data_IF_957767019825
#
_entry.id   IF_957767019825
#
_cell.length_a   1.000
_cell.length_b   1.000
_cell.length_c   1.000
_cell.angle_alpha   90.00
_cell.angle_beta   90.00
_cell.angle_gamma   90.00
#
_symmetry.space_group_name_H-M   'P 1'
#
loop_
_entity.id
_entity.type
_entity.pdbx_description
1 polymer ?
#
# COMPACT_ATOMS: atom_id res chain seq x y z
N UNK A 1 12.71 -5.48 -3.73
CA UNK A 1 12.51 -3.96 -4.12
C UNK A 1 10.95 -3.96 -4.75
N UNK A 2 10.81 -3.09 -3.95
CA UNK A 2 8.81 -3.26 -3.80
C UNK A 2 8.18 -2.79 -5.33
N UNK A 3 7.94 -3.50 -6.05
CA UNK A 3 7.74 -3.40 -7.75
C UNK A 3 6.09 -3.61 -7.49
N UNK A 4 5.23 -2.58 -6.75
CA UNK A 4 3.76 -2.24 -7.22
C UNK A 4 3.42 -1.66 -8.35
N UNK A 5 2.52 -1.45 -8.62
CA UNK A 5 1.25 -1.26 -10.30
C UNK A 5 0.14 -0.83 -9.88
N UNK A 6 -0.27 0.43 -10.77
CA UNK A 6 -1.52 0.21 -10.56
C UNK A 6 -2.06 -0.52 -10.92
N UNK A 7 -3.11 -0.86 -9.94
CA UNK A 7 -4.17 -2.44 -10.26
C UNK A 7 -4.01 -2.90 -9.34
N UNK A 8 -2.31 -3.34 -8.86
CA UNK A 8 -2.64 -4.65 -7.80
C UNK A 8 -3.07 -4.77 -6.74
N UNK A 9 -3.61 -5.58 -6.29
CA UNK A 9 -4.21 -5.90 -5.00
C UNK A 9 -3.65 -6.26 -3.62
N UNK A 10 -3.07 -5.22 -3.00
CA UNK A 10 -2.31 -5.80 -2.13
C UNK A 10 -3.12 -5.99 -0.48
N UNK A 11 -2.72 -7.32 -0.07
CA UNK A 11 -3.23 -7.33 1.16
C UNK A 11 -2.13 -7.33 2.41
N UNK A 12 -2.50 -6.60 3.51
CA UNK A 12 -1.66 -6.25 4.44
C UNK A 12 -2.51 -6.63 5.76
N UNK A 13 -1.91 -7.17 7.06
CA UNK A 13 -2.53 -6.70 8.21
C UNK A 13 -2.66 -5.68 8.56
N UNK A 14 -3.72 -5.36 9.35
CA UNK A 14 -4.12 -3.92 9.70
C UNK A 14 -3.31 -3.34 11.11
N UNK A 15 -2.84 -4.20 11.94
CA UNK A 15 -2.13 -4.84 13.15
C UNK A 15 -0.38 -4.35 12.78
N UNK A 16 -0.34 -4.51 11.82
CA UNK A 16 1.34 -4.00 11.17
C UNK A 16 1.32 -2.51 10.58
N UNK A 17 0.38 -1.72 10.70
CA UNK A 17 0.62 -0.76 9.87
C UNK A 17 0.86 0.11 11.80
N UNK A 18 1.25 1.40 11.64
CA UNK A 18 1.47 2.75 12.36
C UNK A 18 0.91 2.83 13.38
N UNK A 19 -0.55 2.84 12.54
CA UNK A 19 -1.61 3.93 13.12
C UNK A 19 -2.71 2.55 12.82
N UNK A 20 -2.73 1.81 13.60
CA UNK A 20 -3.76 -0.37 13.17
C UNK A 20 -5.13 0.46 13.60
N UNK A 21 -6.14 0.75 12.58
CA UNK A 21 -8.17 1.15 12.92
C UNK A 21 -8.80 -0.61 13.09
N UNK A 22 -8.32 -1.21 13.43
CA UNK A 22 -9.23 -2.56 13.48
C UNK A 22 -8.19 -3.31 14.11
N UNK A 23 -8.58 -4.58 14.73
CA UNK A 23 -7.90 -5.33 15.57
C UNK A 23 -7.40 -6.53 14.72
N UNK A 24 -6.55 -6.84 14.02
CA UNK A 24 -5.73 -7.85 13.60
C UNK A 24 -6.29 -8.61 12.39
N UNK A 25 -7.00 -8.15 11.65
CA UNK A 25 -7.91 -8.04 10.11
C UNK A 25 -6.58 -7.89 8.89
N UNK A 26 -7.12 -8.47 8.11
CA UNK A 26 -6.56 -8.27 7.28
C UNK A 26 -6.78 -7.29 6.13
N UNK A 27 -6.64 -5.92 5.37
CA UNK A 27 -6.83 -5.14 4.77
C UNK A 27 -6.52 -5.26 3.48
N UNK A 28 -7.42 -5.21 2.16
CA UNK A 28 -6.88 -5.54 1.40
C UNK A 28 -7.49 -4.14 0.48
N UNK A 29 -6.70 -3.55 -0.47
CA UNK A 29 -6.67 -2.09 -1.32
C UNK A 29 -5.50 -2.18 -2.62
N UNK A 30 -6.38 -1.41 -3.54
CA UNK A 30 -6.04 -1.24 -4.83
C UNK A 30 -5.10 -0.56 -4.96
N UNK A 31 -3.66 -0.56 -5.62
CA UNK A 31 -3.43 0.44 -5.69
C UNK A 31 -3.87 1.30 -7.23
N UNK A 32 -3.58 2.35 -6.97
CA UNK A 32 -4.23 3.16 -7.75
C UNK A 32 -2.77 3.93 -8.50
N UNK A 33 -1.68 5.03 -7.72
CA UNK A 33 -0.78 5.34 -8.12
C UNK A 33 0.56 5.10 -7.39
N UNK A 34 1.66 4.81 -7.92
CA UNK A 34 3.06 4.47 -7.34
C UNK A 34 3.90 5.49 -7.54
N UNK A 35 4.32 6.57 -6.31
CA UNK A 35 5.09 7.78 -6.90
C UNK A 35 6.49 7.53 -5.72
N UNK A 36 7.57 7.71 -6.60
CA UNK A 36 8.58 7.49 -5.92
C UNK A 36 9.66 8.84 -5.29
N UNK A 37 9.30 8.97 -3.86
CA UNK A 37 9.79 10.20 -3.18
C UNK A 37 11.13 10.10 -3.30
N UNK A 38 12.04 9.47 -2.79
CA UNK A 38 13.03 9.45 -2.74
C UNK A 38 14.12 7.74 -3.08
N UNK A 39 15.32 8.01 -2.98
CA UNK A 39 15.82 6.61 -2.86
C UNK A 39 15.67 5.41 -2.47
N UNK A 40 14.75 5.50 -1.59
CA UNK A 40 14.57 5.11 -0.32
C UNK A 40 12.91 4.74 -0.18
N UNK A 41 12.35 6.15 -0.43
CA UNK A 41 10.97 5.56 -0.29
C UNK A 41 9.90 5.75 -1.41
N UNK A 42 8.74 5.21 -1.50
CA UNK A 42 7.73 5.32 -2.44
C UNK A 42 6.13 5.67 -1.42
N UNK A 43 5.59 6.37 -2.04
CA UNK A 43 4.22 6.65 -1.73
C UNK A 43 3.32 6.03 -2.73
N UNK A 44 2.48 4.80 -2.19
CA UNK A 44 1.07 4.32 -2.97
C UNK A 44 -0.26 4.82 -2.67
N UNK A 45 -0.94 5.10 -3.40
CA UNK A 45 -1.95 6.15 -3.62
C UNK A 45 -2.92 4.70 -3.85
N UNK A 46 -4.85 5.01 -2.98
CA UNK A 46 -5.29 3.94 -2.63
C UNK A 46 -6.55 4.20 -3.33
N UNK A 47 -6.98 2.97 -3.89
CA UNK A 47 -8.21 3.29 -5.14
C UNK A 47 -9.43 3.55 -4.26
N UNK A 48 -10.64 4.23 -4.64
CA UNK A 48 -11.83 4.41 -4.20
C UNK A 48 -12.01 5.16 -2.85
N UNK A 49 -11.13 6.17 -2.35
CA UNK A 49 -10.91 6.92 -1.79
C UNK A 49 -10.92 8.66 -2.09
N UNK A 50 -12.10 9.20 -1.87
CA UNK A 50 -12.49 10.26 -2.97
C UNK A 50 -11.71 11.22 -1.59
N UNK A 51 -10.69 11.65 -1.43
CA UNK A 51 -10.02 12.56 -1.05
C UNK A 51 -8.56 12.88 -0.89
N UNK A 52 -7.61 13.99 -0.90
CA UNK A 52 -6.56 14.33 -1.00
C UNK A 52 -5.29 12.86 -0.37
N UNK A 53 -5.73 12.49 0.57
CA UNK A 53 -4.92 11.39 1.88
C UNK A 53 -4.73 10.40 2.27
N UNK A 54 -5.58 9.23 1.44
CA UNK A 54 -5.38 7.79 1.31
C UNK A 54 -3.73 6.99 0.38
N UNK A 55 -2.82 7.70 0.76
CA UNK A 55 -1.39 6.72 0.54
C UNK A 55 -0.26 6.66 1.81
N UNK A 56 -0.21 4.97 1.37
CA UNK A 56 0.54 4.07 2.16
C UNK A 56 2.08 4.74 1.81
N UNK A 57 3.05 5.01 2.92
CA UNK A 57 4.71 5.72 2.38
C UNK A 57 5.34 3.75 3.39
N UNK A 58 5.63 3.12 2.05
CA UNK A 58 6.69 1.91 2.21
C UNK A 58 8.23 2.71 1.86
N UNK A 59 8.89 1.43 2.13
CA UNK A 59 10.26 1.38 1.68
C UNK A 59 10.54 0.99 0.71
N UNK A 60 11.96 0.91 -0.18
CA UNK A 60 11.97 0.18 -1.31
C UNK A 60 12.45 -1.61 -0.78
N UNK A 61 12.77 -1.72 0.71
CA UNK A 61 12.83 -2.95 1.31
C UNK A 61 12.07 -3.61 1.46
N UNK A 62 10.50 -2.94 2.13
CA UNK A 62 9.14 -3.42 2.43
C UNK A 62 9.00 -4.86 1.54
N UNK A 63 8.50 -5.42 2.08
CA UNK A 63 8.20 -6.93 1.52
C UNK A 63 6.55 -6.68 2.10
N UNK A 64 5.22 -6.41 1.13
CA UNK A 64 3.88 -6.61 0.95
C UNK A 64 3.29 -8.07 -0.11
N UNK A 65 2.26 -8.36 0.39
CA UNK A 65 1.44 -9.33 -0.04
C UNK A 65 0.48 -9.21 -0.85
N UNK A 66 1.08 -9.01 -2.26
CA UNK A 66 0.12 -9.18 -3.74
C UNK A 66 -0.93 -10.11 -4.25
N UNK A 67 -2.45 -9.90 -3.76
CA UNK A 67 -3.61 -10.87 -4.08
C UNK A 67 -3.61 -10.88 -6.01
N UNK A 68 -2.69 -10.24 -6.29
CA UNK A 68 -2.70 -9.75 -8.05
C UNK A 68 -4.60 -9.52 -8.51
N UNK A 69 -4.12 -8.94 -9.39
CA UNK A 69 -3.68 -9.62 -10.50
C UNK A 69 -2.71 -9.23 -11.52
N UNK A 70 -1.81 -9.91 -12.76
CA UNK A 70 -1.62 -9.02 -13.71
C UNK A 70 -2.02 -9.26 -14.79
#
# INVERSE_FOLDING_TARGET
MLDLKPGDIVRERNADWAEPFCNGEFYDYTVEVVERINETTVHVGIAGYTGTRASISYRIDNVVSVLKPH
#
